data_IF_857691785656
#
_entry.id   IF_857691785656
#
_cell.length_a   1.000
_cell.length_b   1.000
_cell.length_c   1.000
_cell.angle_alpha   90.00
_cell.angle_beta   90.00
_cell.angle_gamma   90.00
#
_symmetry.space_group_name_H-M   'P 1'
#
loop_
_entity.id
_entity.type
_entity.pdbx_description
1 polymer ?
#
# COMPACT_ATOMS: atom_id res chain seq x y z
N UNK A 1 30.79 -41.04 31.41
CA UNK A 1 30.80 -39.99 30.00
C UNK A 1 29.48 -39.89 29.97
N UNK A 2 29.13 -38.61 30.62
CA UNK A 2 27.54 -37.89 30.23
C UNK A 2 27.90 -36.98 29.34
N UNK A 3 27.14 -37.02 28.22
CA UNK A 3 26.83 -36.11 27.14
C UNK A 3 26.09 -35.25 27.24
N UNK A 4 26.32 -34.17 27.39
CA UNK A 4 25.40 -32.88 27.45
C UNK A 4 24.40 -32.67 25.59
N UNK A 5 23.18 -32.84 25.60
CA UNK A 5 22.42 -32.51 24.36
C UNK A 5 22.29 -30.85 25.16
N UNK A 6 23.50 -30.01 23.61
CA UNK A 6 22.20 -28.99 23.31
C UNK A 6 21.28 -28.92 23.03
N UNK A 7 20.43 -28.33 23.26
CA UNK A 7 18.91 -28.09 22.75
C UNK A 7 19.51 -26.77 22.44
N UNK A 8 19.92 -26.16 21.00
CA UNK A 8 19.62 -25.29 20.12
C UNK A 8 18.37 -24.63 20.65
N UNK A 9 18.48 -23.67 21.27
CA UNK A 9 17.41 -22.57 20.97
C UNK A 9 17.35 -21.66 19.95
N UNK A 10 16.36 -22.24 19.07
CA UNK A 10 16.17 -21.42 17.80
C UNK A 10 15.27 -19.81 18.18
N UNK A 11 15.95 -18.89 18.48
CA UNK A 11 15.78 -17.97 18.37
C UNK A 11 14.96 -17.20 17.35
N UNK A 12 13.68 -17.48 17.60
CA UNK A 12 12.32 -16.71 16.55
C UNK A 12 12.73 -15.57 16.68
N UNK A 13 12.92 -14.82 15.62
CA UNK A 13 13.52 -13.38 15.59
C UNK A 13 11.79 -12.50 15.82
N UNK A 14 12.09 -11.96 16.81
CA UNK A 14 10.98 -11.03 17.64
C UNK A 14 10.84 -9.68 16.39
N UNK A 15 11.20 -9.66 15.34
CA UNK A 15 11.36 -8.74 14.38
C UNK A 15 9.70 -8.53 13.43
N UNK A 16 8.93 -9.82 13.41
CA UNK A 16 7.84 -9.61 12.76
C UNK A 16 6.76 -8.64 13.74
N UNK A 17 7.07 -8.26 14.73
CA UNK A 17 6.03 -7.65 15.49
C UNK A 17 5.85 -5.66 15.24
N UNK A 18 7.49 -5.62 15.05
CA UNK A 18 7.41 -4.05 14.56
C UNK A 18 7.10 -3.77 13.42
N UNK A 19 6.87 -4.10 12.23
CA UNK A 19 7.37 -3.75 10.91
C UNK A 19 5.95 -4.16 10.29
N UNK A 20 5.70 -2.49 9.67
CA UNK A 20 4.54 -2.08 8.70
C UNK A 20 4.75 -2.45 7.74
N UNK A 21 4.10 -3.00 6.70
CA UNK A 21 4.53 -2.99 4.96
C UNK A 21 3.20 -2.30 4.20
N UNK A 22 3.60 -1.07 4.00
CA UNK A 22 2.63 -0.08 3.06
C UNK A 22 3.17 -0.63 1.32
N UNK A 23 2.06 -0.82 0.69
CA UNK A 23 1.89 -1.22 -0.99
C UNK A 23 1.74 0.29 -1.71
N UNK A 24 2.21 1.18 -2.46
CA UNK A 24 1.40 1.72 -3.37
C UNK A 24 0.90 0.85 -4.54
N UNK A 25 -0.41 0.53 -4.69
CA UNK A 25 -0.37 -0.19 -6.49
C UNK A 25 -0.42 0.85 -7.43
N UNK A 26 0.14 -0.04 -8.61
CA UNK A 26 0.71 0.94 -9.63
C UNK A 26 0.68 -0.08 -11.00
N UNK A 27 0.67 0.60 -11.88
CA UNK A 27 1.61 0.00 -12.92
C UNK A 27 2.95 0.80 -13.66
N UNK A 28 4.12 0.01 -13.62
CA UNK A 28 5.31 0.55 -13.91
C UNK A 28 5.87 1.19 -15.24
N UNK A 29 5.92 1.66 -15.39
CA UNK A 29 6.29 2.42 -17.12
C UNK A 29 5.51 3.76 -16.79
N UNK A 30 6.59 4.90 -17.48
CA UNK A 30 6.28 6.25 -17.53
C UNK A 30 5.10 7.01 -17.78
N UNK A 31 4.42 5.99 -18.64
CA UNK A 31 2.86 6.05 -19.21
C UNK A 31 2.00 5.98 -18.57
N UNK A 32 2.19 5.31 -17.52
CA UNK A 32 1.41 5.48 -16.33
C UNK A 32 1.56 6.59 -15.08
N UNK A 33 2.70 6.89 -14.71
CA UNK A 33 3.39 7.43 -13.54
C UNK A 33 2.16 8.88 -13.47
N UNK A 34 1.13 9.28 -14.49
CA UNK A 34 0.26 10.22 -13.75
C UNK A 34 -0.89 9.73 -13.97
N UNK A 35 -1.41 8.45 -14.16
CA UNK A 35 -2.66 7.37 -14.19
C UNK A 35 -3.08 7.58 -12.56
N UNK A 36 -4.63 7.89 -12.59
CA UNK A 36 -5.50 7.26 -11.90
C UNK A 36 -5.04 6.07 -11.17
N UNK A 37 -4.92 5.07 -11.71
CA UNK A 37 -4.45 3.67 -11.40
C UNK A 37 -3.42 3.51 -10.48
N UNK A 38 -2.41 4.75 -10.68
CA UNK A 38 -1.19 4.50 -9.82
C UNK A 38 -0.92 5.81 -8.93
N UNK A 39 -2.10 6.31 -8.34
CA UNK A 39 -2.10 6.93 -7.16
C UNK A 39 -1.34 6.31 -6.09
N UNK A 40 -1.74 5.15 -6.19
CA UNK A 40 -0.53 4.12 -4.89
C UNK A 40 0.51 4.29 -4.93
N UNK A 41 1.34 4.37 -6.21
CA UNK A 41 2.66 4.71 -6.61
C UNK A 41 2.79 6.31 -5.89
N UNK A 42 1.66 7.42 -6.81
CA UNK A 42 2.02 8.96 -6.04
C UNK A 42 2.06 8.87 -4.67
N UNK A 43 1.57 8.29 -3.49
CA UNK A 43 1.46 8.70 -2.47
C UNK A 43 2.65 7.73 -1.81
N UNK A 44 3.10 6.40 -2.27
CA UNK A 44 4.12 6.38 -1.62
C UNK A 44 5.20 6.68 -2.26
N UNK A 45 5.74 7.34 -3.44
CA UNK A 45 6.60 8.25 -3.32
C UNK A 45 6.77 9.28 -2.89
N UNK A 46 5.53 10.05 -2.73
CA UNK A 46 5.82 11.16 -1.79
C UNK A 46 5.98 11.13 -0.36
N UNK A 47 5.68 9.47 0.09
CA UNK A 47 6.08 9.80 1.53
C UNK A 47 7.55 9.62 1.76
N UNK A 48 7.95 8.60 0.53
CA UNK A 48 9.48 8.09 0.62
C UNK A 48 10.43 9.24 0.86
N UNK A 49 10.08 10.57 -0.26
CA UNK A 49 10.53 11.80 -0.40
C UNK A 49 10.40 13.04 1.18
N UNK A 50 9.26 12.65 1.95
CA UNK A 50 8.63 13.09 2.82
C UNK A 50 9.49 12.74 4.11
N UNK A 51 10.56 11.58 4.21
CA UNK A 51 11.26 10.79 4.80
C UNK A 51 12.71 10.91 4.76
N UNK A 52 12.80 11.25 3.70
CA UNK A 52 14.44 11.33 2.84
C UNK A 52 14.54 9.67 2.36
N UNK A 53 13.57 9.23 2.11
CA UNK A 53 14.43 7.56 2.01
C UNK A 53 14.52 7.30 0.62
N UNK A 54 15.60 6.39 -0.36
CA UNK A 54 15.28 6.57 -1.57
C UNK A 54 15.28 5.01 -1.49
N UNK A 55 14.66 4.82 -2.83
CA UNK A 55 14.04 3.38 -4.13
C UNK A 55 15.29 2.40 -4.09
N UNK A 56 15.29 1.61 -3.99
CA UNK A 56 16.42 0.28 -3.90
C UNK A 56 15.21 -0.51 -4.62
N UNK A 57 16.10 -1.87 -5.67
CA UNK A 57 16.04 -2.61 -6.51
C UNK A 57 16.26 -4.02 -6.08
N UNK A 58 15.74 -4.08 -4.79
CA UNK A 58 16.01 -5.87 -4.22
C UNK A 58 15.70 -6.88 -4.74
N UNK A 59 14.24 -6.99 -5.70
CA UNK A 59 14.06 -7.89 -6.49
C UNK A 59 13.57 -7.72 -7.71
N UNK A 60 13.43 -8.06 -8.83
CA UNK A 60 12.77 -8.16 -10.33
C UNK A 60 11.15 -7.76 -9.87
N UNK A 61 10.55 -7.98 -9.07
CA UNK A 61 8.98 -7.90 -8.94
C UNK A 61 8.79 -6.43 -8.07
N UNK A 62 9.61 -5.94 -7.76
CA UNK A 62 9.35 -4.69 -6.40
C UNK A 62 10.37 -3.75 -6.06
N UNK A 63 10.25 -2.58 -6.04
CA UNK A 63 11.00 -0.92 -5.19
C UNK A 63 10.63 -1.42 -3.81
N UNK A 64 11.74 -1.26 -3.42
CA UNK A 64 11.44 -1.07 -2.01
C UNK A 64 12.16 0.16 -1.14
N UNK A 65 11.62 1.20 -0.07
CA UNK A 65 12.32 1.91 0.75
C UNK A 65 11.82 1.34 1.88
N UNK A 66 12.61 1.99 2.94
CA UNK A 66 12.67 1.52 4.36
C UNK A 66 12.71 3.10 4.95
N UNK A 67 12.16 2.91 6.16
CA UNK A 67 12.31 4.32 7.26
C UNK A 67 11.81 3.50 8.79
N UNK A 68 12.35 4.04 9.36
CA UNK A 68 11.89 3.98 11.19
C UNK A 68 11.27 5.20 11.44
N UNK A 69 9.54 5.07 11.50
CA UNK A 69 8.67 5.92 12.19
C UNK A 69 7.86 5.40 13.62
N UNK A 70 8.16 6.54 14.37
CA UNK A 70 7.28 6.36 15.95
C UNK A 70 7.79 4.85 16.15
N UNK A 71 8.89 4.31 15.95
CA UNK A 71 9.57 3.02 16.83
C UNK A 71 9.29 2.02 16.02
N UNK A 72 8.50 2.07 15.12
CA UNK A 72 8.50 1.08 14.14
C UNK A 72 9.32 0.98 12.94
N UNK A 73 9.31 -0.21 12.15
CA UNK A 73 9.95 -0.21 10.68
C UNK A 73 9.10 -0.18 9.77
N UNK A 74 9.27 1.01 8.99
CA UNK A 74 7.92 0.94 7.55
C UNK A 74 8.54 0.45 6.75
N UNK A 75 8.27 -0.80 5.93
CA UNK A 75 8.81 -0.63 4.65
C UNK A 75 8.19 -0.21 3.67
N UNK A 76 8.24 0.55 2.59
CA UNK A 76 7.19 0.37 1.31
C UNK A 76 7.91 -0.18 0.15
N UNK A 77 6.82 -0.54 -0.38
CA UNK A 77 7.08 -1.17 -1.82
C UNK A 77 5.91 -0.65 -2.99
N UNK A 78 6.93 -0.93 -4.20
CA UNK A 78 6.24 -0.38 -4.98
C UNK A 78 6.18 -1.55 -6.41
N UNK A 79 4.96 -2.50 -6.61
CA UNK A 79 5.40 -3.83 -7.37
C UNK A 79 5.44 -3.41 -9.28
N UNK A 80 6.28 -3.52 -9.51
CA UNK A 80 7.16 -3.64 -10.54
C UNK A 80 6.42 -4.88 -11.44
N UNK A 81 5.51 -4.84 -11.01
CA UNK A 81 4.69 -6.04 -12.16
C UNK A 81 3.52 -5.60 -12.47
N UNK A 82 2.33 -5.54 -13.47
CA UNK A 82 1.13 -4.80 -14.07
C UNK A 82 0.38 -4.74 -13.29
N UNK A 83 -0.72 -4.31 -12.91
CA UNK A 83 -1.60 -4.10 -11.67
C UNK A 83 -2.26 -5.68 -11.57
N UNK A 84 -2.51 -6.55 -12.22
CA UNK A 84 -3.18 -7.78 -12.18
C UNK A 84 -2.59 -8.75 -11.34
N UNK A 85 -1.13 -8.33 -11.39
CA UNK A 85 0.25 -8.99 -11.02
C UNK A 85 0.80 -8.97 -9.38
N UNK A 86 0.34 -7.55 -8.81
CA UNK A 86 0.64 -7.58 -7.80
C UNK A 86 0.77 -7.70 -6.85
N UNK A 87 0.26 -8.70 -6.53
CA UNK A 87 -0.03 -9.87 -4.97
C UNK A 87 1.22 -10.60 -5.22
N UNK A 88 1.97 -10.97 -6.65
CA UNK A 88 3.32 -11.56 -6.11
C UNK A 88 4.36 -10.86 -5.43
N UNK A 89 4.51 -9.71 -6.20
CA UNK A 89 5.22 -8.86 -5.23
C UNK A 89 4.98 -8.55 -3.58
N UNK A 90 3.99 -8.76 -3.35
CA UNK A 90 3.11 -8.32 -1.80
C UNK A 90 3.52 -9.82 -1.28
N UNK A 91 3.37 -10.74 -1.79
CA UNK A 91 3.17 -12.27 -1.13
C UNK A 91 4.90 -12.56 -0.99
N UNK A 92 5.31 -12.06 -1.83
CA UNK A 92 6.98 -12.77 -1.46
C UNK A 92 7.71 -11.64 -0.50
N UNK A 93 7.50 -10.79 -0.99
CA UNK A 93 7.48 -9.20 0.16
C UNK A 93 7.65 -10.29 1.72
N UNK A 94 6.50 -10.20 1.60
CA UNK A 94 5.62 -10.33 3.43
C UNK A 94 5.98 -11.78 4.08
N UNK A 95 6.08 -12.62 3.27
CA UNK A 95 7.08 -13.94 3.32
C UNK A 95 8.41 -13.78 3.87
N UNK A 96 9.62 -13.30 2.95
CA UNK A 96 10.72 -12.80 3.13
C UNK A 96 10.50 -12.17 4.68
N UNK A 97 10.14 -10.93 4.55
CA UNK A 97 10.33 -11.11 6.06
C UNK A 97 8.93 -11.26 7.25
N UNK A 98 8.51 -11.93 6.82
CA UNK A 98 7.59 -12.72 7.78
C UNK A 98 6.62 -11.99 8.40
N UNK A 99 5.95 -10.94 7.70
CA UNK A 99 5.18 -9.87 7.79
C UNK A 99 3.45 -10.44 7.72
N UNK A 100 2.95 -10.58 8.79
CA UNK A 100 1.17 -10.88 9.03
C UNK A 100 0.77 -9.82 7.89
N UNK A 101 -0.21 -10.64 7.12
CA UNK A 101 -1.69 -10.00 6.14
C UNK A 101 -1.65 -8.52 7.07
N UNK A 102 -2.23 -8.87 8.37
CA UNK A 102 -2.96 -7.93 9.37
C UNK A 102 -1.98 -6.53 9.78
N UNK A 103 -0.81 -6.63 9.27
CA UNK A 103 0.18 -5.81 8.85
C UNK A 103 0.82 -4.98 7.54
N UNK A 104 0.12 -5.77 6.59
CA UNK A 104 -0.16 -4.78 5.10
C UNK A 104 -1.29 -4.01 5.07
N UNK A 105 -0.63 -2.76 4.54
CA UNK A 105 -1.76 -1.74 4.14
C UNK A 105 -1.16 -1.70 2.61
N UNK A 106 -2.45 -1.85 1.56
CA UNK A 106 -2.33 -1.15 0.44
C UNK A 106 -2.77 -0.13 0.16
N UNK A 107 -2.40 0.40 -0.96
CA UNK A 107 -2.43 1.98 -0.76
C UNK A 107 -3.16 1.33 -2.60
N UNK A 108 -4.15 2.21 -3.03
CA UNK A 108 -5.37 2.29 -3.77
C UNK A 108 -6.19 3.00 -4.25
N UNK A 109 -6.37 3.26 -5.58
CA UNK A 109 -7.64 3.86 -6.06
C UNK A 109 -9.15 3.70 -5.79
N UNK A 110 -10.04 4.22 -5.84
CA UNK A 110 -11.45 4.03 -5.25
C UNK A 110 -12.14 4.77 -6.26
N UNK A 111 -13.09 4.56 -7.08
CA UNK A 111 -14.10 5.21 -8.15
C UNK A 111 -14.97 5.65 -7.42
N UNK A 112 -15.27 5.11 -6.28
CA UNK A 112 -16.97 5.31 -5.82
C UNK A 112 -16.44 6.60 -4.55
N UNK A 113 -15.41 6.91 -4.63
CA UNK A 113 -14.98 8.32 -3.85
C UNK A 113 -14.47 9.53 -4.84
N UNK A 114 -15.31 10.70 -4.40
CA UNK A 114 -14.68 11.86 -5.19
C UNK A 114 -12.97 12.45 -4.87
N UNK A 115 -12.25 12.63 -5.36
CA UNK A 115 -10.83 13.21 -5.51
C UNK A 115 -10.54 13.67 -4.60
N UNK A 116 -9.84 13.65 -3.91
CA UNK A 116 -9.06 14.40 -2.51
C UNK A 116 -10.01 13.56 -1.39
N UNK A 117 -10.28 12.16 -0.99
CA UNK A 117 -11.49 11.46 -0.17
C UNK A 117 -10.53 10.47 0.32
N UNK A 118 -10.03 10.31 1.46
CA UNK A 118 -9.31 8.60 2.22
C UNK A 118 -9.87 8.04 2.84
N UNK A 119 -9.87 6.84 2.61
CA UNK A 119 -10.89 6.01 3.72
C UNK A 119 -10.27 4.73 3.55
N UNK A 120 -9.54 4.44 4.90
CA UNK A 120 -8.80 3.16 5.60
C UNK A 120 -9.67 2.12 6.15
N UNK A 121 -9.96 0.80 5.82
CA UNK A 121 -10.53 0.30 5.85
C UNK A 121 -9.98 -1.56 6.02
N UNK A 122 -10.06 -2.82 7.03
CA UNK A 122 -9.74 -3.85 6.81
C UNK A 122 -10.73 -4.75 5.88
N UNK A 123 -10.15 -5.68 5.42
CA UNK A 123 -10.69 -6.66 4.51
C UNK A 123 -11.51 -6.43 3.49
N UNK A 124 -12.75 -7.03 3.47
CA UNK A 124 -13.54 -6.68 1.86
C UNK A 124 -13.42 -7.64 0.89
N UNK A 125 -14.30 -7.73 -0.06
CA UNK A 125 -13.74 -8.55 -1.79
C UNK A 125 -12.94 -7.42 -2.40
N UNK A 126 -12.33 -7.25 -3.66
CA UNK A 126 -11.96 -6.41 -4.72
C UNK A 126 -12.48 -5.33 -5.43
N UNK A 127 -13.94 -5.29 -5.16
CA UNK A 127 -14.42 -4.29 -5.75
C UNK A 127 -13.94 -4.36 -7.24
N UNK A 128 -13.97 -5.42 -7.93
CA UNK A 128 -13.57 -5.00 -8.91
C UNK A 128 -11.91 -4.57 -9.71
N UNK A 129 -11.21 -4.10 -8.55
CA UNK A 129 -10.13 -3.80 -8.41
C UNK A 129 -8.95 -5.12 -8.68
N UNK A 130 -8.50 -5.15 -10.02
CA UNK A 130 -7.69 -6.20 -10.24
C UNK A 130 -6.37 -6.48 -9.50
N UNK A 131 -5.44 -4.58 -9.02
CA UNK A 131 -4.39 -5.19 -8.48
C UNK A 131 -4.87 -5.89 -6.39
N UNK A 132 -5.66 -5.27 -6.34
CA UNK A 132 -6.46 -6.21 -5.03
C UNK A 132 -6.91 -7.18 -4.73
N UNK A 133 -7.50 -7.92 -6.43
CA UNK A 133 -7.93 -9.43 -6.36
C UNK A 133 -6.64 -9.94 -6.15
N UNK A 134 -5.50 -9.44 -6.88
CA UNK A 134 -4.23 -10.36 -6.72
C UNK A 134 -3.53 -10.35 -5.52
N UNK A 135 -3.91 -9.25 -5.15
CA UNK A 135 -3.40 -9.24 -3.62
C UNK A 135 -3.94 -10.36 -2.72
N UNK A 136 -5.41 -10.51 -2.68
CA UNK A 136 -6.21 -11.47 -2.16
C UNK A 136 -5.35 -12.53 -2.59
N UNK A 137 -5.81 -13.12 -3.50
CA UNK A 137 -5.72 -14.42 -4.11
C UNK A 137 -4.16 -14.72 -3.83
N UNK A 138 -3.04 -14.06 -3.66
CA UNK A 138 -1.37 -14.30 -3.53
C UNK A 138 -1.53 -14.38 -2.30
N UNK A 139 -1.75 -13.76 -1.45
CA UNK A 139 -2.20 -13.91 0.50
C UNK A 139 -2.66 -14.83 0.96
N UNK A 140 -4.05 -15.37 -0.27
CA UNK A 140 -4.85 -16.35 0.48
C UNK A 140 -5.92 -15.87 1.48
N UNK A 141 -5.96 -14.28 1.69
CA UNK A 141 -6.81 -13.53 2.46
C UNK A 141 -7.20 -12.52 1.95
N UNK A 142 -8.34 -11.47 2.42
CA UNK A 142 -8.28 -10.46 2.32
C UNK A 142 -8.25 -9.40 3.38
N UNK A 143 -7.70 -10.18 4.66
CA UNK A 143 -7.27 -10.01 6.01
C UNK A 143 -5.95 -8.72 6.04
N UNK A 144 -5.96 -7.79 5.00
CA UNK A 144 -5.22 -7.45 5.10
C UNK A 144 -5.81 -5.43 5.04
N UNK A 145 -4.98 -4.48 5.25
CA UNK A 145 -5.94 -2.92 5.46
C UNK A 145 -5.42 -2.49 4.33
N UNK A 146 -6.78 -1.75 3.40
CA UNK A 146 -6.67 -1.11 2.45
C UNK A 146 -6.88 0.98 2.80
N UNK A 147 -5.91 1.78 2.42
CA UNK A 147 -6.09 3.20 1.86
C UNK A 147 -6.62 3.63 0.66
N UNK A 148 -7.78 3.61 0.78
CA UNK A 148 -8.32 3.65 -0.41
C UNK A 148 -8.23 5.34 -0.91
N UNK A 149 -7.86 5.49 -1.97
CA UNK A 149 -7.86 7.04 -2.30
C UNK A 149 -8.70 7.92 -3.59
N UNK A 150 -9.69 7.92 -3.29
CA UNK A 150 -10.84 8.22 -4.17
C UNK A 150 -10.27 9.08 -5.97
N UNK A 151 -10.92 8.78 -6.65
CA UNK A 151 -10.62 9.40 -8.13
C UNK A 151 -11.75 9.67 -8.54
N UNK A 152 -12.83 9.85 -8.03
CA UNK A 152 -14.13 10.05 -8.89
C UNK A 152 -14.65 8.78 -9.68
N UNK A 153 -15.95 9.53 -10.38
CA UNK A 153 -16.68 8.20 -11.13
C UNK A 153 -16.96 8.92 -12.23
N UNK A 154 -16.42 9.11 -13.43
CA UNK A 154 -16.42 10.17 -14.42
C UNK A 154 -16.51 9.44 -15.63
N UNK A 155 -17.24 7.74 -15.32
CA UNK A 155 -17.19 7.03 -16.67
C UNK A 155 -18.43 6.02 -16.63
N UNK A 156 -18.98 6.02 -17.86
CA UNK A 156 -19.75 5.29 -18.69
C UNK A 156 -19.50 3.62 -18.36
N UNK A 157 -20.43 2.75 -18.90
CA UNK A 157 -20.59 1.49 -18.60
C UNK A 157 -20.06 0.58 -19.82
N UNK A 158 -18.34 -0.07 -19.39
CA UNK A 158 -17.47 -0.05 -19.98
C UNK A 158 -16.05 0.79 -19.95
N UNK A 159 -15.99 1.66 -20.00
CA UNK A 159 -15.03 2.55 -19.69
C UNK A 159 -14.15 2.67 -18.70
N UNK A 160 -14.50 1.98 -17.49
CA UNK A 160 -13.98 1.93 -16.89
C UNK A 160 -12.31 1.63 -16.57
N UNK A 161 -11.86 1.02 -17.48
CA UNK A 161 -10.72 0.66 -18.04
C UNK A 161 -9.64 1.48 -18.47
N UNK A 162 -10.15 2.39 -19.51
CA UNK A 162 -9.95 3.98 -19.97
C UNK A 162 -9.87 4.70 -19.18
N UNK A 163 -10.99 5.19 -18.12
CA UNK A 163 -10.78 6.08 -17.12
C UNK A 163 -9.70 5.78 -15.81
N UNK A 164 -9.46 4.42 -15.41
CA UNK A 164 -8.38 4.28 -14.19
C UNK A 164 -7.19 4.30 -14.70
N UNK A 165 -6.70 4.30 -16.19
CA UNK A 165 -5.73 5.01 -17.34
C UNK A 165 -5.37 6.05 -17.85
N UNK A 166 -6.21 6.80 -17.52
CA UNK A 166 -5.97 8.04 -17.92
C UNK A 166 -5.72 8.71 -16.51
N UNK A 167 -5.03 10.49 -17.07
CA UNK A 167 -4.66 11.20 -15.91
C UNK A 167 -5.53 11.70 -15.26
N UNK A 168 -5.57 12.14 -14.33
CA UNK A 168 -6.22 13.16 -13.63
C UNK A 168 -6.33 14.44 -14.12
N UNK A 169 -7.76 14.84 -14.18
CA UNK A 169 -8.01 16.18 -14.93
C UNK A 169 -7.27 17.00 -14.62
N UNK A 170 -7.06 18.33 -15.18
CA UNK A 170 -6.35 19.51 -14.60
C UNK A 170 -7.00 20.64 -13.60
N UNK A 171 -8.26 20.05 -13.74
CA UNK A 171 -9.15 20.98 -12.47
C UNK A 171 -9.05 20.22 -11.47
N UNK A 172 -9.08 18.93 -11.20
CA UNK A 172 -8.22 18.23 -10.33
C UNK A 172 -6.78 17.96 -9.59
N UNK A 173 -5.82 18.63 -9.51
CA UNK A 173 -4.90 18.98 -9.40
C UNK A 173 -4.66 19.35 -8.18
N UNK A 174 -5.53 20.65 -7.41
CA UNK A 174 -5.31 20.66 -6.28
C UNK A 174 -5.58 19.54 -5.20
N UNK A 175 -6.66 19.42 -5.66
CA UNK A 175 -7.80 18.46 -4.64
C UNK A 175 -6.37 16.78 -4.69
N UNK A 176 -6.21 16.47 -6.03
CA UNK A 176 -4.90 15.28 -5.50
C UNK A 176 -3.94 15.76 -4.81
N UNK A 177 -3.30 16.85 -5.20
CA UNK A 177 -1.82 17.31 -4.48
C UNK A 177 -2.18 16.83 -2.74
N UNK A 178 -3.57 17.84 -2.15
CA UNK A 178 -4.04 17.79 -1.17
C UNK A 178 -4.14 16.54 -0.22
N UNK A 179 -5.09 15.00 -1.40
CA UNK A 179 -5.16 13.94 -1.32
C UNK A 179 -3.61 13.02 -0.49
N UNK A 180 -2.34 13.24 -2.18
CA UNK A 180 -1.45 13.13 -1.92
C UNK A 180 -1.15 13.37 -0.13
N UNK A 181 -1.05 14.22 0.18
CA UNK A 181 -0.50 14.91 1.27
C UNK A 181 -1.56 14.33 2.83
N UNK A 182 -2.49 14.21 2.53
CA UNK A 182 -3.12 13.33 3.33
C UNK A 182 -3.05 12.01 3.42
N UNK A 183 -2.53 11.52 2.43
CA UNK A 183 -1.96 10.05 2.36
C UNK A 183 -0.47 9.86 2.73
N UNK A 184 0.23 11.24 2.76
CA UNK A 184 1.55 10.53 3.54
C UNK A 184 0.95 10.71 5.22
N UNK A 185 -0.02 11.48 5.67
CA UNK A 185 0.07 11.67 6.98
C UNK A 185 -1.21 10.57 7.42
N UNK A 186 -1.68 10.07 6.85
CA UNK A 186 -2.19 8.66 7.20
C UNK A 186 -1.07 7.29 7.28
N UNK A 187 -0.30 7.38 6.31
CA UNK A 187 0.77 6.32 6.58
C UNK A 187 1.48 6.79 7.80
N UNK A 188 1.59 7.99 8.51
CA UNK A 188 1.80 8.17 9.62
C UNK A 188 1.53 8.01 10.71
N UNK A 189 0.24 8.22 10.57
CA UNK A 189 -0.72 7.62 11.62
C UNK A 189 -1.05 6.52 11.73
N UNK A 190 -1.14 5.32 10.99
CA UNK A 190 -0.92 4.34 10.86
C UNK A 190 -0.05 3.84 11.52
N UNK A 191 1.71 4.36 10.97
CA UNK A 191 2.54 3.74 11.53
C UNK A 191 2.49 4.04 13.56
N UNK A 192 1.78 5.30 13.90
CA UNK A 192 2.61 5.89 15.36
C UNK A 192 0.76 4.92 16.26
N UNK A 193 -0.03 4.88 15.48
CA UNK A 193 -1.36 4.21 16.00
C UNK A 193 -1.53 2.44 16.02
N UNK A 194 -0.69 2.79 15.04
CA UNK A 194 -1.65 0.92 14.63
C UNK A 194 -2.89 1.20 13.46
N UNK A 195 -3.09 0.52 12.44
CA UNK A 195 -4.12 0.75 11.62
C UNK A 195 -5.48 0.45 11.88
N UNK A 196 -5.97 0.30 13.31
CA UNK A 196 -7.40 -0.10 13.67
C UNK A 196 -7.39 1.43 14.58
N UNK A 197 -6.77 1.98 14.93
CA UNK A 197 -6.81 3.54 15.43
C UNK A 197 -6.73 4.80 14.56
N UNK A 198 -5.93 4.52 13.81
CA UNK A 198 -5.58 5.56 12.69
C UNK A 198 -7.09 5.36 11.66
N UNK A 199 -7.75 4.37 11.60
CA UNK A 199 -9.07 4.47 10.64
C UNK A 199 -9.70 5.51 11.02
N UNK A 200 -10.36 5.62 12.60
CA UNK A 200 -10.99 5.95 13.11
C UNK A 200 -10.39 7.77 12.79
N UNK A 201 -9.39 8.07 13.00
CA UNK A 201 -8.93 9.24 12.61
C UNK A 201 -8.90 9.96 11.21
N UNK A 202 -9.08 8.78 10.45
CA UNK A 202 -9.04 9.06 8.61
C UNK A 202 -10.15 8.91 8.49
N UNK A 203 -11.07 8.66 8.43
CA UNK A 203 -12.10 8.06 7.99
C UNK A 203 -13.27 9.65 8.61
N UNK A 204 -12.88 10.38 9.46
CA UNK A 204 -13.13 11.30 10.23
C UNK A 204 -13.07 12.20 9.82
N UNK A 205 -11.73 12.38 9.26
CA UNK A 205 -11.04 13.88 8.50
C UNK A 205 -11.53 14.18 7.16
N UNK A 206 -12.36 12.88 6.77
CA UNK A 206 -12.33 12.68 4.93
C UNK A 206 -13.81 12.75 4.99
N UNK A 207 -14.23 13.75 5.60
CA UNK A 207 -15.92 14.13 5.30
C UNK A 207 -15.76 15.43 4.90
#
# INVERSE_FOLDING_TARGET
MRGRLCVGLHLMSTTSRSTLMIVGLGNPGSEYETTRHNIGFMVVDAFAAAVDEQWTHPSSLFDEARTRYAGIEVVLIKPLTYMNLSGKAVAKRSRELGISPTRVVIVTDEYNFPVGKLHLKQGGSSGGHNGVASVIDELETANFWRLRCGIDRRFGPGELVEYVLAPFDASQKDDLAAMIDRGCEAIRQIAKLGPALAMQKINTNGS
#
